data_IF_148306944738
#
_entry.id   IF_148306944738
#
_cell.length_a   1.000
_cell.length_b   1.000
_cell.length_c   1.000
_cell.angle_alpha   90.00
_cell.angle_beta   90.00
_cell.angle_gamma   90.00
#
_symmetry.space_group_name_H-M   'P 1'
#
loop_
_entity.id
_entity.type
_entity.pdbx_description
1 polymer ?
#
# COMPACT_ATOMS: atom_id res chain seq x y z
N UNK A 1 40.31 -20.06 -4.26
CA UNK A 1 39.68 -19.70 -4.83
C UNK A 1 38.19 -20.54 -4.57
N UNK A 2 36.90 -20.23 -4.24
CA UNK A 2 35.56 -20.99 -4.47
C UNK A 2 34.74 -19.78 -3.85
N UNK A 3 33.83 -19.58 -4.31
CA UNK A 3 32.46 -18.99 -4.15
C UNK A 3 32.44 -18.27 -2.76
N UNK A 4 32.03 -16.93 -3.44
CA UNK A 4 30.98 -16.12 -2.42
C UNK A 4 29.81 -16.34 -3.04
N UNK A 5 28.49 -17.58 -2.31
CA UNK A 5 27.53 -17.52 -2.77
C UNK A 5 26.08 -16.04 -2.36
N UNK A 6 26.62 -15.33 -3.09
CA UNK A 6 25.75 -14.01 -3.19
C UNK A 6 23.80 -14.83 -2.95
N UNK A 7 23.33 -15.39 -1.70
CA UNK A 7 22.34 -16.05 -1.64
C UNK A 7 21.66 -14.66 -1.73
N UNK A 8 21.10 -13.88 -2.77
CA UNK A 8 19.82 -13.45 -3.25
C UNK A 8 18.77 -14.08 -2.84
N UNK A 9 17.97 -13.53 -1.16
CA UNK A 9 17.03 -14.12 -1.47
C UNK A 9 15.80 -13.98 -2.50
N UNK A 10 15.68 -14.33 -3.48
CA UNK A 10 14.16 -13.99 -4.02
C UNK A 10 13.19 -14.72 -3.76
N UNK A 11 12.24 -14.21 -2.84
CA UNK A 11 11.03 -14.96 -2.52
C UNK A 11 10.69 -15.64 -4.30
N UNK A 12 10.72 -17.24 -4.07
CA UNK A 12 10.06 -17.28 -5.00
C UNK A 12 8.27 -16.67 -5.59
N UNK A 13 8.45 -16.74 -7.11
CA UNK A 13 6.74 -16.53 -7.58
C UNK A 13 5.76 -17.22 -7.04
N UNK A 14 4.67 -16.74 -6.46
CA UNK A 14 3.84 -17.71 -5.68
C UNK A 14 2.52 -16.91 -4.55
N UNK A 15 1.89 -17.81 -4.21
CA UNK A 15 0.78 -17.07 -3.18
C UNK A 15 1.88 -17.66 -2.02
N UNK A 16 1.46 -16.29 -1.40
CA UNK A 16 2.08 -16.99 0.56
C UNK A 16 0.30 -16.42 1.49
N UNK A 17 0.07 -17.60 2.33
CA UNK A 17 -0.92 -17.30 3.44
C UNK A 17 -0.39 -16.42 4.42
N UNK A 18 -0.67 -15.41 4.99
CA UNK A 18 -0.88 -15.19 6.39
C UNK A 18 -1.88 -14.93 7.46
N UNK A 19 -1.47 -14.78 8.66
CA UNK A 19 -2.55 -14.68 9.35
C UNK A 19 -2.63 -13.90 10.80
N UNK A 20 -1.08 -13.07 10.78
CA UNK A 20 -0.70 -12.70 11.62
C UNK A 20 -0.55 -10.81 11.18
N UNK A 21 -0.67 -10.23 12.27
CA UNK A 21 0.02 -8.90 11.99
C UNK A 21 1.03 -8.51 11.41
N UNK A 22 2.28 -9.35 12.16
CA UNK A 22 3.93 -8.67 11.98
C UNK A 22 4.22 -9.22 10.15
N UNK A 23 2.80 -10.54 10.09
CA UNK A 23 3.55 -11.07 8.47
C UNK A 23 2.82 -10.16 7.55
N UNK A 24 1.57 -9.70 7.84
CA UNK A 24 0.76 -8.71 6.87
C UNK A 24 2.12 -7.56 6.56
N UNK A 25 2.63 -7.07 7.77
CA UNK A 25 3.01 -5.65 8.10
C UNK A 25 4.96 -5.74 7.24
N UNK A 26 5.37 -7.12 7.47
CA UNK A 26 6.35 -7.37 6.55
C UNK A 26 6.21 -8.12 5.12
N UNK A 27 5.15 -8.26 4.74
CA UNK A 27 4.50 -8.54 3.63
C UNK A 27 4.10 -7.04 3.00
N UNK A 28 3.68 -6.35 3.57
CA UNK A 28 3.84 -5.13 3.03
C UNK A 28 5.25 -4.15 2.77
N UNK A 29 6.09 -4.32 3.58
CA UNK A 29 7.35 -4.12 3.35
C UNK A 29 7.90 -4.57 1.91
N UNK A 30 8.02 -5.71 1.94
CA UNK A 30 8.63 -6.92 0.39
C UNK A 30 7.78 -6.43 -0.55
N UNK A 31 6.64 -6.04 -0.43
CA UNK A 31 6.17 -5.79 -1.59
C UNK A 31 6.55 -4.19 -2.38
N UNK A 32 6.02 -3.41 -1.06
CA UNK A 32 6.88 -1.95 -1.13
C UNK A 32 8.52 -2.08 -1.76
N UNK A 33 8.91 -2.89 -1.08
CA UNK A 33 11.06 -3.17 -1.93
C UNK A 33 10.98 -3.23 -3.17
N UNK A 34 9.86 -4.29 -3.51
CA UNK A 34 9.81 -5.30 -4.96
C UNK A 34 9.16 -3.83 -6.11
N UNK A 35 8.13 -2.79 -5.54
CA UNK A 35 7.43 -2.16 -6.48
C UNK A 35 8.56 -0.62 -7.57
N UNK A 36 8.10 -0.79 -8.26
CA UNK A 36 9.26 -0.01 -9.56
C UNK A 36 8.63 1.26 -9.78
N UNK A 37 7.62 1.21 -10.07
CA UNK A 37 6.68 2.10 -10.68
C UNK A 37 5.49 3.03 -10.26
N UNK A 38 4.16 1.56 -10.05
CA UNK A 38 3.07 2.09 -8.77
C UNK A 38 2.37 1.44 -8.08
N UNK A 39 2.19 1.94 -6.90
CA UNK A 39 1.65 1.42 -5.73
C UNK A 39 0.25 1.75 -5.65
N UNK A 40 -0.61 0.73 -5.38
CA UNK A 40 -2.03 1.10 -5.47
C UNK A 40 -2.52 0.84 -3.76
N UNK A 41 -3.21 1.55 -2.88
CA UNK A 41 -3.79 0.82 -1.62
C UNK A 41 -5.32 1.31 -1.05
N UNK A 42 -6.04 0.31 -1.13
CA UNK A 42 -6.81 0.67 -0.66
C UNK A 42 -7.21 -0.17 0.87
N UNK A 43 -7.54 0.84 1.68
CA UNK A 43 -7.47 0.40 3.62
C UNK A 43 -8.94 1.00 4.17
N UNK A 44 -9.22 0.87 5.13
CA UNK A 44 -10.16 1.33 6.00
C UNK A 44 -9.45 3.07 6.21
N UNK A 45 -8.14 2.62 7.13
CA UNK A 45 -7.32 3.87 7.73
C UNK A 45 -6.21 3.79 8.13
N UNK A 46 -5.19 2.90 6.97
CA UNK A 46 -3.88 2.51 7.60
C UNK A 46 -3.27 2.01 8.68
N UNK A 47 -3.90 1.96 9.58
CA UNK A 47 -3.63 1.55 10.93
C UNK A 47 -2.82 0.62 11.65
N UNK A 48 -3.29 -0.39 10.65
CA UNK A 48 -2.92 -1.83 10.51
C UNK A 48 -1.93 -2.11 9.42
N UNK A 49 -1.80 -1.45 8.71
CA UNK A 49 -0.41 -1.73 7.64
C UNK A 49 1.09 -1.68 8.03
N UNK A 50 1.13 -0.76 9.35
CA UNK A 50 2.56 -0.56 9.88
C UNK A 50 3.33 0.41 8.91
N UNK A 51 2.67 1.32 8.49
CA UNK A 51 3.41 1.79 7.35
C UNK A 51 4.03 3.58 8.06
N UNK A 52 3.38 3.68 9.31
CA UNK A 52 3.47 5.25 9.93
C UNK A 52 4.50 4.14 11.27
N UNK A 53 5.36 3.14 10.83
CA UNK A 53 6.21 2.47 12.11
C UNK A 53 7.35 3.04 10.95
N UNK A 54 8.53 3.70 12.01
CA UNK A 54 9.57 4.01 11.26
C UNK A 54 10.00 3.13 9.96
N UNK A 55 10.37 1.64 9.72
CA UNK A 55 10.63 0.53 8.89
C UNK A 55 9.68 1.05 7.65
N UNK A 56 8.72 1.27 8.04
CA UNK A 56 7.19 1.45 6.82
C UNK A 56 7.34 2.86 6.29
N UNK A 57 7.49 3.91 6.92
CA UNK A 57 7.83 5.17 6.96
C UNK A 57 9.30 5.18 5.99
N UNK A 58 10.08 4.66 6.19
CA UNK A 58 11.17 4.35 5.01
C UNK A 58 10.98 3.67 4.15
N UNK A 59 10.60 2.54 4.15
CA UNK A 59 9.75 1.50 2.78
C UNK A 59 9.19 2.83 1.76
N UNK A 60 8.26 3.45 2.01
CA UNK A 60 7.36 4.33 1.31
C UNK A 60 8.53 5.34 0.91
N UNK A 61 9.15 5.96 1.44
CA UNK A 61 9.95 7.20 0.88
C UNK A 61 11.23 6.84 -0.10
N UNK A 62 11.38 5.33 0.27
CA UNK A 62 12.31 4.69 -0.51
C UNK A 62 11.78 4.29 -2.27
N UNK A 63 10.15 3.81 -1.38
CA UNK A 63 9.68 3.56 -3.18
C UNK A 63 9.45 4.78 -3.72
N UNK A 64 8.95 6.22 -3.29
CA UNK A 64 8.74 7.37 -4.00
C UNK A 64 9.81 7.93 -4.31
N UNK A 65 11.25 7.76 -3.88
CA UNK A 65 12.29 8.63 -4.68
C UNK A 65 12.67 7.78 -6.25
N UNK A 66 11.94 6.74 -6.83
CA UNK A 66 12.28 6.00 -7.65
C UNK A 66 11.59 7.16 -8.67
N UNK A 67 12.45 7.30 -10.02
CA UNK A 67 11.93 7.73 -11.09
C UNK A 67 10.57 7.42 -11.69
N UNK A 68 9.47 7.73 -11.32
CA UNK A 68 8.23 7.52 -11.78
C UNK A 68 7.50 6.94 -10.74
N UNK A 69 7.94 6.66 -10.00
CA UNK A 69 7.20 5.99 -8.95
C UNK A 69 5.39 6.96 -8.59
N UNK A 70 4.16 6.24 -8.05
CA UNK A 70 3.40 6.93 -7.75
C UNK A 70 2.67 6.00 -6.82
N UNK A 71 2.34 6.62 -5.95
CA UNK A 71 1.36 6.34 -4.36
C UNK A 71 -0.23 6.59 -4.86
N UNK A 72 -0.82 5.96 -4.92
CA UNK A 72 -2.57 5.97 -4.93
C UNK A 72 -2.67 5.45 -3.88
N UNK A 73 -3.70 6.11 -3.03
CA UNK A 73 -4.07 5.20 -1.55
C UNK A 73 -5.81 6.17 -1.51
N UNK A 74 -6.72 4.70 -1.68
CA UNK A 74 -8.00 4.99 -1.19
C UNK A 74 -7.97 4.98 0.35
N UNK A 75 -8.90 5.76 1.22
CA UNK A 75 -9.44 5.11 2.50
C UNK A 75 -10.71 5.50 2.57
N UNK A 76 -11.15 4.76 3.36
CA UNK A 76 -12.70 4.32 4.03
C UNK A 76 -12.62 5.63 4.99
N UNK A 77 -11.80 5.92 6.06
CA UNK A 77 -12.09 6.56 6.84
C UNK A 77 -10.47 7.34 6.79
N UNK A 78 -10.87 8.51 6.54
CA UNK A 78 -9.29 9.42 6.46
C UNK A 78 -9.65 10.53 7.62
N UNK A 79 -10.46 10.69 8.46
CA UNK A 79 -10.78 11.63 9.55
C UNK A 79 -9.63 11.83 10.66
N UNK A 80 -8.74 10.43 10.67
CA UNK A 80 -7.86 9.95 11.64
C UNK A 80 -6.57 9.93 10.96
N UNK A 81 -6.13 10.37 9.65
CA UNK A 81 -4.82 10.27 9.21
C UNK A 81 -4.03 11.06 9.63
N UNK A 82 -4.11 12.99 10.08
CA UNK A 82 -3.68 13.42 10.18
C UNK A 82 -2.91 13.52 11.89
N UNK A 83 -3.70 13.08 12.74
CA UNK A 83 -3.78 12.72 14.15
C UNK A 83 -2.68 11.72 14.64
N UNK A 84 -2.92 10.70 13.48
CA UNK A 84 -2.53 9.01 14.21
C UNK A 84 -1.14 8.74 12.74
N UNK A 85 -1.39 9.36 11.88
CA UNK A 85 0.04 9.38 11.14
C UNK A 85 0.92 10.45 10.49
N UNK A 86 1.66 10.83 11.41
CA UNK A 86 2.56 12.40 11.36
C UNK A 86 3.33 11.93 9.91
N UNK A 87 4.24 10.77 10.42
CA UNK A 87 5.03 10.55 9.56
C UNK A 87 4.54 10.13 7.74
N UNK A 88 3.27 9.56 7.69
CA UNK A 88 2.97 9.70 6.70
C UNK A 88 2.09 11.11 5.83
N UNK A 89 1.86 12.01 6.38
CA UNK A 89 1.46 13.22 6.42
C UNK A 89 2.23 14.18 5.49
N UNK A 90 3.93 13.76 6.68
CA UNK A 90 4.44 14.36 6.40
C UNK A 90 5.56 13.89 4.89
N UNK A 91 5.23 12.39 4.67
CA UNK A 91 5.77 12.33 3.24
C UNK A 91 4.84 12.38 2.42
N UNK A 92 3.78 12.61 2.13
CA UNK A 92 2.48 13.03 1.49
C UNK A 92 2.77 14.54 1.14
N UNK A 93 3.44 15.50 1.98
CA UNK A 93 3.61 16.93 1.62
C UNK A 93 4.84 17.01 0.69
N UNK A 94 5.75 16.14 1.02
CA UNK A 94 7.18 15.88 0.44
C UNK A 94 7.24 15.37 -0.76
N UNK A 95 6.32 14.45 -1.04
CA UNK A 95 5.90 13.82 -2.90
C UNK A 95 4.89 14.10 -3.11
N UNK A 96 3.97 15.32 -2.71
CA UNK A 96 2.97 15.68 -3.17
C UNK A 96 2.50 15.58 -4.63
N UNK A 97 3.96 15.31 -5.40
CA UNK A 97 3.65 15.26 -6.62
C UNK A 97 3.41 14.08 -7.39
N UNK A 98 3.34 12.77 -6.40
CA UNK A 98 3.40 11.25 -6.88
C UNK A 98 2.87 10.34 -6.09
N UNK A 99 2.46 11.07 -4.57
CA UNK A 99 1.95 10.30 -3.53
C UNK A 99 -0.16 11.30 -3.44
N UNK A 100 -0.62 10.51 -3.68
CA UNK A 100 -2.32 10.86 -3.56
C UNK A 100 -2.85 10.03 -2.57
N UNK A 101 -3.51 10.82 -1.67
CA UNK A 101 -4.76 9.82 -0.64
C UNK A 101 -5.92 10.73 -1.35
N UNK A 102 -7.20 9.67 -1.66
CA UNK A 102 -8.37 10.46 -1.74
C UNK A 102 -9.43 8.97 -0.70
N UNK A 103 -10.81 9.92 -0.63
CA UNK A 103 -11.59 8.60 0.44
C UNK A 103 -12.72 8.38 -0.22
N UNK A 104 -12.91 7.03 0.07
CA UNK A 104 -14.02 6.39 -0.76
C UNK A 104 -15.02 6.94 0.04
N UNK A 105 -16.24 6.96 -1.30
CA UNK A 105 -18.03 7.63 -1.01
C UNK A 105 -18.33 6.82 0.06
N UNK A 106 -19.11 7.47 0.93
CA UNK A 106 -20.03 5.86 2.27
C UNK A 106 -20.41 5.20 1.35
N UNK A 107 -21.05 5.04 0.72
CA UNK A 107 -21.25 3.91 -0.20
C UNK A 107 -20.79 2.72 -0.37
N UNK A 108 -19.47 2.91 -0.16
CA UNK A 108 -18.15 2.28 -0.71
C UNK A 108 -17.61 1.75 1.02
N UNK A 109 -17.98 2.32 2.09
CA UNK A 109 -17.19 1.90 3.20
C UNK A 109 -17.94 0.28 3.81
N UNK A 110 -18.77 -0.56 2.95
CA UNK A 110 -19.12 -1.64 3.49
C UNK A 110 -17.90 -2.23 3.11
N UNK A 111 -17.19 -1.94 2.26
CA UNK A 111 -16.69 -3.14 1.91
C UNK A 111 -15.03 -3.34 2.85
N UNK A 112 -14.80 -4.26 3.29
CA UNK A 112 -14.04 -5.08 4.40
C UNK A 112 -12.34 -5.56 3.81
N UNK A 113 -12.43 -6.17 2.34
CA UNK A 113 -11.19 -6.37 2.20
C UNK A 113 -10.34 -5.06 2.19
N UNK A 114 -8.84 -5.60 2.24
CA UNK A 114 -7.50 -4.56 2.01
C UNK A 114 -6.94 -4.96 1.64
N UNK A 115 -6.31 -4.08 0.51
CA UNK A 115 -5.05 -4.43 -0.49
C UNK A 115 -4.00 -3.09 -0.80
N UNK A 116 -3.25 -4.09 -1.10
CA UNK A 116 -1.88 -3.02 -1.58
C UNK A 116 -1.41 -3.71 -2.82
N UNK A 117 -1.25 -3.41 -4.06
CA UNK A 117 -0.67 -3.45 -4.75
C UNK A 117 0.42 -2.89 -5.50
N UNK A 118 1.45 -3.76 -6.33
CA UNK A 118 2.59 -3.16 -6.72
C UNK A 118 2.68 -3.67 -8.08
N UNK A 119 2.81 -2.82 -9.05
CA UNK A 119 2.67 -2.67 -10.71
C UNK A 119 2.32 -3.93 -11.30
N UNK A 120 1.03 -3.95 -10.80
CA UNK A 120 -0.06 -5.02 -11.72
C UNK A 120 1.19 -6.96 -11.01
N UNK A 121 1.91 -7.01 -10.72
CA UNK A 121 2.59 -8.21 -9.98
C UNK A 121 2.35 -8.92 -9.28
N UNK A 122 2.84 -7.78 -7.74
CA UNK A 122 2.73 -8.23 -6.81
C UNK A 122 1.79 -7.64 -6.12
N UNK A 123 0.88 -8.14 -4.67
CA UNK A 123 0.28 -7.23 -3.64
C UNK A 123 0.36 -8.31 -2.56
N UNK A 124 -0.20 -8.10 -1.65
CA UNK A 124 -1.01 -7.94 -0.48
C UNK A 124 -2.17 -7.82 -0.44
N UNK A 125 -3.39 -9.28 -0.35
CA UNK A 125 -4.64 -8.97 -0.35
C UNK A 125 -5.11 -9.75 1.35
N UNK A 126 -5.77 -9.01 2.44
CA UNK A 126 -6.37 -9.08 3.36
C UNK A 126 -7.60 -9.29 3.45
N UNK A 127 -8.59 -10.48 3.38
CA UNK A 127 -10.05 -10.74 2.65
C UNK A 127 -11.00 -9.95 3.88
N UNK A 128 -10.75 -9.30 4.95
CA UNK A 128 -11.59 -8.79 5.89
C UNK A 128 -10.59 -8.04 7.00
N UNK A 129 -11.17 -6.74 6.85
CA UNK A 129 -10.29 -5.77 7.93
C UNK A 129 -10.37 -6.42 9.77
N UNK A 130 -11.50 -7.14 9.92
CA UNK A 130 -11.77 -7.63 11.40
C UNK A 130 -10.35 -8.75 11.41
N UNK A 131 -9.45 -9.18 10.38
CA UNK A 131 -9.20 -10.61 10.71
C UNK A 131 -7.79 -10.20 9.84
N UNK A 132 -6.64 -11.07 10.71
CA UNK A 132 -5.26 -10.39 10.22
C UNK A 132 -5.11 -12.62 8.52
N UNK A 133 -6.21 -12.60 8.60
CA UNK A 133 -6.27 -13.85 7.45
C UNK A 133 -6.06 -12.91 5.90
N UNK A 134 -5.03 -13.23 5.24
CA UNK A 134 -4.38 -12.95 3.61
C UNK A 134 -3.86 -13.38 2.94
N UNK A 135 -3.53 -12.98 1.92
CA UNK A 135 -2.67 -13.84 0.73
C UNK A 135 -1.36 -12.50 0.30
N UNK A 136 -0.44 -12.85 0.61
CA UNK A 136 0.82 -12.41 -0.52
C UNK A 136 0.42 -12.99 -1.86
N UNK A 137 0.85 -11.93 -2.96
CA UNK A 137 1.17 -12.00 -4.53
C UNK A 137 2.47 -12.26 -4.49
N UNK A 138 2.90 -12.60 -5.31
CA UNK A 138 4.89 -12.47 -5.80
C UNK A 138 5.10 -12.89 -7.18
N UNK A 139 4.85 -11.92 -7.99
CA UNK A 139 4.76 -12.61 -9.59
C UNK A 139 3.82 -13.28 -10.00
N UNK A 140 2.71 -12.80 -9.47
CA UNK A 140 1.32 -13.79 -9.97
C UNK A 140 0.19 -12.52 -10.77
N UNK A 141 0.80 -11.60 -11.83
CA UNK A 141 0.04 -10.98 -12.27
C UNK A 141 -1.72 -11.00 -12.62
N UNK A 142 -2.18 -12.67 -12.59
CA UNK A 142 -3.30 -13.31 -12.75
C UNK A 142 -3.97 -12.89 -11.44
N UNK A 143 -3.37 -12.82 -10.71
CA UNK A 143 -4.17 -12.30 -9.39
C UNK A 143 -4.54 -11.08 -8.88
N UNK A 144 -3.31 -10.31 -9.31
CA UNK A 144 -2.75 -9.13 -9.18
C UNK A 144 -4.16 -7.99 -9.75
N UNK A 145 -3.88 -8.62 -11.58
CA UNK A 145 -4.75 -7.54 -12.12
C UNK A 145 -6.20 -7.67 -12.16
N UNK A 146 -7.06 -8.34 -11.51
CA UNK A 146 -8.40 -8.05 -11.26
C UNK A 146 -8.56 -7.15 -10.31
N UNK A 147 -7.54 -7.00 -8.98
CA UNK A 147 -7.71 -6.02 -7.94
C UNK A 147 -7.26 -4.41 -8.25
N UNK A 148 -6.50 -4.78 -9.21
CA UNK A 148 -6.07 -3.54 -10.18
C UNK A 148 -7.00 -2.49 -10.60
N UNK A 149 -7.97 -3.43 -11.16
CA UNK A 149 -8.69 -2.73 -12.03
C UNK A 149 -10.31 -2.30 -11.21
N UNK A 150 -10.46 -3.27 -9.63
CA UNK A 150 -11.18 -3.05 -8.74
C UNK A 150 -10.58 -1.84 -7.78
N UNK A 151 -9.72 -1.60 -8.05
CA UNK A 151 -8.86 -0.31 -7.39
C UNK A 151 -8.97 1.20 -8.08
N UNK A 152 -8.66 0.98 -9.51
CA UNK A 152 -9.18 1.97 -10.62
C UNK A 152 -10.31 2.07 -10.54
N UNK A 153 -11.20 1.47 -10.55
CA UNK A 153 -12.99 1.78 -10.17
C UNK A 153 -13.09 2.46 -9.04
N UNK A 154 -12.29 1.74 -7.80
CA UNK A 154 -12.50 2.81 -6.37
C UNK A 154 -12.21 4.40 -6.52
N UNK A 155 -11.09 4.80 -6.99
CA UNK A 155 -10.21 5.28 -7.61
C UNK A 155 -11.26 6.75 -8.33
N UNK A 156 -11.83 5.90 -9.18
CA UNK A 156 -12.73 7.16 -9.84
C UNK A 156 -13.96 7.52 -9.20
N UNK A 157 -14.20 6.72 -8.06
CA UNK A 157 -15.24 6.86 -7.76
C UNK A 157 -14.86 7.87 -6.33
N UNK A 158 -14.11 7.71 -5.94
CA UNK A 158 -13.67 8.17 -4.56
C UNK A 158 -13.07 10.08 -4.44
N UNK A 159 -13.37 10.36 -3.80
CA UNK A 159 -13.29 12.16 -3.42
C UNK A 159 -11.69 12.27 -3.01
N UNK A 160 -11.24 13.50 -3.47
CA UNK A 160 -10.25 14.23 -2.88
C UNK A 160 -10.31 14.25 -1.13
N UNK A 161 -8.99 13.77 -0.56
CA UNK A 161 -8.53 14.43 0.54
C UNK A 161 -8.54 15.00 0.99
N UNK A 162 -9.42 15.99 2.64
CA UNK A 162 -8.67 17.28 2.68
C UNK A 162 -7.17 17.34 3.52
N UNK A 163 -6.66 15.75 3.76
CA UNK A 163 -5.56 15.67 4.66
C UNK A 163 -4.32 15.66 3.77
N UNK A 164 -4.51 16.21 2.20
CA UNK A 164 -3.64 16.79 1.48
C UNK A 164 -3.22 18.25 1.25
N UNK A 165 -4.31 19.35 1.70
CA UNK A 165 -4.83 20.94 1.22
C UNK A 165 -4.30 21.24 2.44
N UNK A 166 -3.30 22.03 2.90
CA UNK A 166 -3.26 23.03 3.62
C UNK A 166 -2.59 23.62 2.45
N UNK A 167 -3.61 24.17 1.46
CA UNK A 167 -3.58 25.26 0.92
C UNK A 167 -3.24 26.21 2.02
N UNK A 168 -1.81 26.95 2.47
CA UNK A 168 -1.67 28.17 3.26
C UNK A 168 -1.15 29.66 2.10
N UNK A 169 -2.48 29.63 1.97
CA UNK A 169 -2.43 31.49 1.53
C UNK A 169 -2.05 32.34 2.85
#
# INVERSE_FOLDING_TARGET
MSEAQDDTCSTPAGEFPFDTKSSYERGIIATLARAFAAVRIFDPDLQTTGLESRGGAQAVDEFLRRPGASLRVVLQHCDRLEAHSPRLMNLLRIHAHCFTIRRAPADLRHLKDCFILADAQHGILRIHADHMRGKEFVDLPERVEPLVQRFDELWELSEPSVAGTTLGL
#
